data_IF_522360716686
#
_entry.id   IF_522360716686
#
_cell.length_a   1.000
_cell.length_b   1.000
_cell.length_c   1.000
_cell.angle_alpha   90.00
_cell.angle_beta   90.00
_cell.angle_gamma   90.00
#
_symmetry.space_group_name_H-M   'P 1'
#
loop_
_entity.id
_entity.type
_entity.pdbx_description
1 polymer ?
#
# COMPACT_ATOMS: atom_id res chain seq x y z
N UNK A 1 -0.88 25.69 13.54
CA UNK A 1 -2.27 24.82 14.03
C UNK A 1 -1.82 23.23 13.86
N UNK A 2 -1.99 22.18 13.34
CA UNK A 2 -2.05 20.74 13.88
C UNK A 2 -1.43 20.61 14.81
N UNK A 3 0.15 20.97 14.63
CA UNK A 3 1.73 20.70 15.55
C UNK A 3 1.53 21.55 16.53
N UNK A 4 1.32 22.87 16.66
CA UNK A 4 1.01 23.51 18.07
C UNK A 4 -0.34 23.03 18.72
N UNK A 5 -1.28 22.37 18.50
CA UNK A 5 -2.11 21.74 18.87
C UNK A 5 -1.47 20.03 20.13
N UNK A 6 -1.05 19.54 18.93
CA UNK A 6 -0.07 18.27 19.41
C UNK A 6 1.01 18.79 20.22
N UNK A 7 1.53 19.76 20.16
CA UNK A 7 2.79 20.15 21.21
C UNK A 7 2.29 20.63 22.78
N UNK A 8 0.90 21.31 22.61
CA UNK A 8 0.41 21.88 23.59
C UNK A 8 -0.32 20.57 24.52
N UNK A 9 -0.85 19.84 24.21
CA UNK A 9 -1.12 18.53 24.39
C UNK A 9 -0.29 17.43 25.06
N UNK A 10 -0.62 17.66 27.08
CA UNK A 10 0.57 16.85 27.93
C UNK A 10 0.27 15.62 27.60
N UNK A 11 -0.94 14.97 27.09
CA UNK A 11 -1.20 13.78 26.65
C UNK A 11 -0.14 13.20 25.75
N UNK A 12 -0.13 13.84 23.94
CA UNK A 12 0.95 13.33 23.06
C UNK A 12 2.25 13.46 23.65
N UNK A 13 2.97 11.90 23.63
CA UNK A 13 3.80 11.56 23.68
C UNK A 13 5.27 11.89 22.45
N UNK A 14 4.37 11.33 21.01
CA UNK A 14 5.46 11.10 20.03
C UNK A 14 4.30 11.39 18.98
N UNK A 15 4.77 12.16 17.88
CA UNK A 15 3.76 13.15 16.83
C UNK A 15 4.62 12.10 15.65
N UNK A 16 3.77 11.08 14.91
CA UNK A 16 3.35 10.68 13.87
C UNK A 16 3.53 11.52 12.50
N UNK A 17 3.98 12.35 11.62
CA UNK A 17 3.78 12.76 10.32
C UNK A 17 3.42 11.85 9.15
N UNK A 18 2.87 11.45 8.26
CA UNK A 18 2.29 10.87 6.93
C UNK A 18 1.91 11.96 6.23
N UNK A 19 2.96 11.66 4.99
CA UNK A 19 2.18 12.26 3.35
C UNK A 19 2.88 12.07 2.35
N UNK A 20 2.19 12.42 1.25
CA UNK A 20 3.30 11.90 0.30
C UNK A 20 4.52 13.35 -0.09
N UNK A 21 5.02 13.05 -0.41
CA UNK A 21 6.50 13.88 -0.44
C UNK A 21 6.09 15.56 -0.47
N UNK A 22 6.46 16.19 0.29
CA UNK A 22 5.70 17.86 0.54
C UNK A 22 7.27 18.71 -1.00
N UNK A 23 6.95 19.67 -1.05
CA UNK A 23 7.87 20.40 -1.49
C UNK A 23 8.91 21.04 -0.88
N UNK A 24 10.20 21.15 -1.10
CA UNK A 24 11.08 21.34 -0.73
C UNK A 24 10.94 22.11 0.77
N UNK A 25 10.52 23.39 0.41
CA UNK A 25 10.08 24.37 0.81
C UNK A 25 9.39 23.97 2.66
N UNK A 26 7.94 22.84 2.35
CA UNK A 26 7.29 22.70 2.94
C UNK A 26 7.76 21.99 3.66
N UNK A 27 8.95 20.84 3.52
CA UNK A 27 9.55 19.76 3.99
C UNK A 27 10.42 20.49 5.28
N UNK A 28 11.08 21.62 4.65
CA UNK A 28 12.20 22.13 5.83
C UNK A 28 11.39 22.94 6.86
N UNK A 29 9.77 23.56 6.58
CA UNK A 29 9.05 24.28 7.61
C UNK A 29 8.72 23.61 8.25
N UNK A 30 8.44 21.99 8.35
CA UNK A 30 7.78 20.91 9.14
C UNK A 30 8.98 20.23 9.64
N UNK A 31 10.07 20.09 9.63
CA UNK A 31 11.55 19.78 9.81
C UNK A 31 12.01 20.72 11.10
N UNK A 32 11.68 21.77 10.64
CA UNK A 32 12.21 23.25 11.60
C UNK A 32 11.22 23.30 12.26
N UNK A 33 9.52 23.27 12.00
CA UNK A 33 8.82 23.18 13.88
C UNK A 33 8.82 22.10 14.62
N UNK A 34 9.49 20.92 13.97
CA UNK A 34 9.64 19.85 14.86
C UNK A 34 10.91 19.78 15.83
N UNK A 35 12.10 20.30 15.03
CA UNK A 35 13.03 20.39 15.75
C UNK A 35 13.00 21.29 16.91
N UNK A 36 11.61 21.83 17.39
CA UNK A 36 11.53 23.14 18.17
C UNK A 36 10.85 22.80 19.27
N UNK A 37 10.22 21.30 19.28
CA UNK A 37 9.14 20.21 19.71
C UNK A 37 9.88 19.61 21.01
N UNK A 38 9.37 19.86 21.91
CA UNK A 38 9.98 19.11 23.02
C UNK A 38 9.77 17.49 22.97
N UNK A 39 8.80 16.97 22.11
CA UNK A 39 8.10 15.21 21.45
C UNK A 39 9.10 14.94 20.81
N UNK A 40 9.30 13.65 20.44
CA UNK A 40 9.68 13.07 19.22
C UNK A 40 8.38 12.98 18.57
N UNK A 41 9.59 12.87 17.16
CA UNK A 41 8.62 13.05 16.06
C UNK A 41 9.00 11.61 15.08
N UNK A 42 8.20 10.97 14.45
CA UNK A 42 8.55 10.67 12.91
C UNK A 42 7.72 10.98 12.12
N UNK A 43 8.54 10.76 10.80
CA UNK A 43 8.22 12.01 9.46
C UNK A 43 8.27 10.55 8.51
N UNK A 44 6.91 10.04 7.70
CA UNK A 44 7.06 8.99 6.82
C UNK A 44 6.53 10.02 5.60
N UNK A 45 7.57 10.67 4.42
CA UNK A 45 7.35 11.11 3.70
C UNK A 45 7.62 10.21 2.50
N UNK A 46 6.45 9.33 2.24
CA UNK A 46 6.12 8.10 1.39
C UNK A 46 6.87 8.46 -0.34
N UNK A 47 8.00 7.78 -0.68
CA UNK A 47 8.82 8.05 -1.65
C UNK A 47 9.79 9.32 -1.75
N UNK A 48 10.10 9.55 -1.15
CA UNK A 48 11.24 10.70 -0.51
C UNK A 48 12.70 10.33 0.04
N UNK A 49 13.50 10.63 -0.65
CA UNK A 49 14.75 10.58 0.14
C UNK A 49 14.40 11.32 1.69
N UNK A 50 15.19 10.29 2.82
CA UNK A 50 15.62 11.00 3.93
C UNK A 50 16.12 12.44 4.19
N UNK A 51 15.57 13.07 4.37
CA UNK A 51 15.44 14.74 4.74
C UNK A 51 16.89 14.69 5.30
N UNK A 52 17.42 16.12 5.64
CA UNK A 52 18.43 16.15 7.43
C UNK A 52 17.17 16.66 8.17
N UNK A 53 17.32 15.89 9.33
CA UNK A 53 16.74 15.76 10.58
C UNK A 53 17.28 15.88 11.89
N UNK A 54 16.90 16.66 12.61
CA UNK A 54 17.10 17.10 13.68
C UNK A 54 17.00 16.25 14.93
N UNK A 55 18.28 15.78 15.96
CA UNK A 55 17.75 14.18 16.60
C UNK A 55 16.42 13.97 17.44
N UNK A 56 15.76 14.62 17.41
CA UNK A 56 14.82 14.47 18.19
C UNK A 56 13.71 13.85 17.01
N UNK A 57 13.52 13.57 15.82
CA UNK A 57 12.83 12.94 14.57
C UNK A 57 13.62 12.10 13.92
N UNK A 58 12.82 11.03 13.64
CA UNK A 58 12.92 9.82 12.87
C UNK A 58 12.26 10.09 11.24
N UNK A 59 13.30 9.57 10.28
CA UNK A 59 12.60 8.74 9.14
C UNK A 59 12.10 7.34 9.37
N UNK A 60 11.19 7.58 8.44
CA UNK A 60 10.53 6.06 7.98
C UNK A 60 9.94 6.40 6.54
N UNK A 61 10.38 5.14 5.76
CA UNK A 61 9.85 4.78 4.63
C UNK A 61 8.86 4.79 3.87
N UNK A 62 8.50 3.37 5.24
CA UNK A 62 7.05 2.81 4.73
C UNK A 62 5.77 2.83 5.90
N UNK A 63 4.59 2.98 5.73
CA UNK A 63 3.74 3.14 6.49
C UNK A 63 3.60 1.88 8.09
N UNK A 64 3.92 0.73 7.46
CA UNK A 64 4.12 -0.34 8.70
C UNK A 64 5.73 0.44 9.61
N UNK A 65 6.94 1.10 8.86
CA UNK A 65 7.67 1.32 9.69
C UNK A 65 7.40 2.58 10.54
N UNK A 66 6.77 3.59 10.29
CA UNK A 66 5.67 4.70 10.61
C UNK A 66 5.56 4.30 12.16
N UNK A 67 4.76 3.48 11.79
CA UNK A 67 3.47 2.91 13.20
C UNK A 67 4.40 2.13 13.74
N UNK A 68 5.20 1.59 13.55
CA UNK A 68 5.92 0.45 14.06
C UNK A 68 7.16 1.32 15.13
N UNK A 69 7.40 2.43 14.55
CA UNK A 69 8.56 3.41 15.35
C UNK A 69 7.41 4.26 16.14
N UNK A 70 6.02 4.80 15.85
CA UNK A 70 5.77 5.35 16.82
C UNK A 70 5.13 5.10 18.01
N UNK A 71 4.14 3.51 17.70
CA UNK A 71 4.29 2.57 18.62
C UNK A 71 5.58 2.03 19.79
N UNK A 72 6.64 2.51 19.20
CA UNK A 72 8.03 1.64 19.98
C UNK A 72 8.12 0.20 19.77
N UNK A 73 7.37 -0.56 18.70
CA UNK A 73 7.50 -1.87 18.09
C UNK A 73 8.04 -1.93 17.36
N UNK A 74 9.25 -1.01 16.70
CA UNK A 74 10.25 -1.15 15.88
C UNK A 74 11.20 -2.07 16.05
N UNK A 75 11.59 -2.95 15.25
CA UNK A 75 12.85 -4.37 15.39
C UNK A 75 12.09 -5.19 16.02
N UNK A 76 10.86 -4.96 16.80
CA UNK A 76 10.10 -6.40 17.94
C UNK A 76 10.15 -7.16 15.93
N UNK A 77 10.74 -8.50 16.29
CA UNK A 77 9.83 -9.39 15.60
C UNK A 77 8.32 -10.06 15.86
N UNK A 78 7.37 -9.48 15.11
CA UNK A 78 6.38 -10.15 14.77
C UNK A 78 6.69 -11.51 14.35
N UNK A 79 6.81 -12.53 14.92
CA UNK A 79 7.26 -13.79 14.37
C UNK A 79 5.90 -14.58 13.64
N UNK A 80 5.86 -13.88 12.56
CA UNK A 80 4.45 -13.83 11.77
C UNK A 80 5.49 -13.83 9.96
N UNK A 81 6.21 -14.47 10.20
CA UNK A 81 6.88 -14.92 8.79
C UNK A 81 5.36 -15.82 8.53
N UNK A 82 4.34 -15.11 8.44
CA UNK A 82 3.08 -15.95 7.88
C UNK A 82 3.79 -16.49 6.45
N UNK A 83 3.74 -18.06 6.86
CA UNK A 83 4.75 -19.35 6.20
C UNK A 83 3.34 -18.99 4.58
N UNK A 84 3.10 -18.23 3.99
CA UNK A 84 2.25 -18.37 2.54
C UNK A 84 2.39 -19.86 2.00
N UNK A 85 1.30 -20.70 1.87
CA UNK A 85 1.39 -21.46 0.74
C UNK A 85 1.28 -21.05 -1.03
N UNK A 86 2.35 -20.21 -1.74
CA UNK A 86 2.53 -19.50 -2.65
C UNK A 86 2.35 -20.92 -3.85
N UNK A 87 1.38 -20.39 -4.44
CA UNK A 87 1.03 -21.80 -5.64
C UNK A 87 2.33 -21.55 -6.94
N UNK A 88 2.48 -22.72 -7.74
CA UNK A 88 2.66 -22.47 -8.90
C UNK A 88 2.38 -21.86 -9.79
N UNK A 89 3.51 -20.89 -10.26
CA UNK A 89 3.41 -19.92 -11.07
C UNK A 89 3.52 -20.76 -12.43
N UNK A 90 2.91 -20.63 -13.77
CA UNK A 90 2.80 -20.98 -15.18
C UNK A 90 3.88 -20.04 -15.40
N UNK A 91 5.31 -20.58 -16.12
CA UNK A 91 6.28 -20.44 -16.20
C UNK A 91 6.09 -18.76 -17.47
N UNK A 92 5.57 -18.30 -18.27
CA UNK A 92 4.83 -17.49 -18.70
C UNK A 92 4.64 -16.44 -18.16
N UNK A 93 4.57 -16.46 -16.53
CA UNK A 93 3.59 -15.13 -15.46
C UNK A 93 5.14 -14.91 -14.83
N UNK A 94 5.38 -13.53 -15.09
CA UNK A 94 6.47 -12.71 -14.92
C UNK A 94 6.02 -11.45 -13.95
N UNK A 95 4.94 -10.80 -14.48
CA UNK A 95 4.70 -9.33 -14.15
C UNK A 95 4.07 -9.10 -12.83
N UNK A 96 4.32 -7.83 -12.16
CA UNK A 96 2.98 -7.69 -11.01
C UNK A 96 2.26 -6.72 -11.53
N UNK A 97 0.81 -6.61 -10.95
CA UNK A 97 -0.28 -5.79 -11.24
C UNK A 97 -0.33 -5.16 -10.54
N UNK A 98 -0.09 -4.06 -9.68
CA UNK A 98 -0.69 -3.48 -8.09
C UNK A 98 -2.19 -2.36 -8.94
N UNK A 99 -3.24 -2.56 -8.09
CA UNK A 99 -4.31 -1.77 -8.71
C UNK A 99 -4.75 -1.61 -7.19
N UNK A 100 -4.18 -0.17 -6.94
CA UNK A 100 -4.46 0.31 -5.68
C UNK A 100 -6.07 1.10 -5.38
N UNK A 101 -6.87 1.31 -4.89
CA UNK A 101 -7.53 2.38 -4.47
C UNK A 101 -6.90 3.44 -4.13
N UNK A 102 -5.82 3.32 -3.20
CA UNK A 102 -5.33 4.15 -2.06
C UNK A 102 -4.18 4.78 -2.54
N UNK A 103 -4.17 5.66 -2.95
CA UNK A 103 -2.37 6.48 -3.78
C UNK A 103 -1.60 6.80 -3.37
N UNK A 104 -1.56 6.81 -1.49
CA UNK A 104 -0.47 6.98 -0.76
C UNK A 104 0.17 5.26 -0.94
N UNK A 105 -0.80 4.23 -0.79
CA UNK A 105 -0.03 2.83 -0.65
C UNK A 105 0.21 2.14 -2.01
N UNK A 106 -0.27 2.82 -2.99
CA UNK A 106 0.31 2.57 -4.14
C UNK A 106 1.85 2.92 -4.54
N UNK A 107 1.95 4.56 -3.63
CA UNK A 107 3.52 5.10 -3.86
C UNK A 107 4.19 4.26 -2.64
N UNK A 108 3.21 3.44 -1.50
CA UNK A 108 4.18 2.92 -0.33
C UNK A 108 4.66 1.60 -1.36
N UNK A 109 4.07 1.12 -1.80
CA UNK A 109 4.40 -0.12 -2.91
C UNK A 109 5.59 0.15 -3.73
N UNK A 110 5.51 1.23 -4.64
CA UNK A 110 6.69 1.56 -5.36
C UNK A 110 7.92 1.92 -4.29
N UNK A 111 8.19 2.54 -3.84
CA UNK A 111 9.47 2.48 -2.96
C UNK A 111 9.59 1.18 -2.70
N UNK A 112 8.96 0.40 -1.66
CA UNK A 112 9.11 -1.06 -1.35
C UNK A 112 10.11 -2.35 -3.31
N UNK A 113 9.09 -1.68 -4.37
CA UNK A 113 9.84 -2.21 -5.47
C UNK A 113 11.38 -1.53 -5.69
N UNK A 114 11.48 -0.30 -5.88
CA UNK A 114 12.59 0.29 -6.18
C UNK A 114 13.60 0.44 -5.01
N UNK A 115 13.30 0.10 -3.64
CA UNK A 115 14.46 -0.36 -2.97
C UNK A 115 14.96 -1.98 -3.08
N UNK A 116 14.00 -2.45 -3.42
CA UNK A 116 14.73 -3.93 -3.84
C UNK A 116 15.46 -4.02 -5.02
N UNK A 117 15.65 -2.69 -5.64
CA UNK A 117 16.04 -2.70 -7.17
C UNK A 117 14.84 -2.88 -8.11
N UNK A 118 13.73 -3.68 -7.87
CA UNK A 118 12.86 -3.75 -9.11
C UNK A 118 12.52 -2.57 -9.85
N UNK A 119 12.72 -2.57 -11.26
CA UNK A 119 12.09 -1.59 -11.75
C UNK A 119 10.51 -1.81 -11.95
N UNK A 120 9.59 -0.53 -11.73
CA UNK A 120 8.16 -0.39 -11.66
C UNK A 120 7.91 0.63 -12.35
N UNK A 121 6.31 0.70 -13.21
CA UNK A 121 5.87 1.79 -14.05
C UNK A 121 4.60 2.32 -13.02
N UNK A 122 4.38 3.68 -12.68
CA UNK A 122 2.84 3.95 -12.54
C UNK A 122 2.00 5.29 -13.33
N UNK A 123 1.01 5.24 -12.83
CA UNK A 123 0.28 6.44 -13.37
C UNK A 123 0.49 7.61 -12.32
N UNK A 124 1.10 7.39 -11.15
CA UNK A 124 1.22 8.10 -10.32
C UNK A 124 2.76 8.07 -9.69
N UNK A 125 3.42 8.32 -10.59
CA UNK A 125 4.99 7.68 -10.72
C UNK A 125 5.59 8.69 -8.96
N UNK A 126 5.97 8.19 -8.07
CA UNK A 126 6.83 8.57 -7.02
C UNK A 126 8.93 8.75 -7.60
N UNK A 127 9.91 9.33 -7.18
CA UNK A 127 10.90 9.56 -7.86
C UNK A 127 11.30 8.31 -8.27
N UNK A 128 12.49 8.13 -9.16
CA UNK A 128 12.58 7.07 -9.57
C UNK A 128 11.76 6.05 -10.55
N UNK A 129 10.66 5.87 -10.37
CA UNK A 129 9.34 4.75 -10.76
C UNK A 129 8.96 5.47 -12.37
N UNK A 130 8.93 4.75 -13.20
CA UNK A 130 8.36 5.11 -14.29
C UNK A 130 7.24 5.59 -14.93
N UNK A 131 7.09 6.49 -15.72
CA UNK A 131 5.17 6.83 -15.89
C UNK A 131 4.66 5.66 -16.70
N UNK A 132 4.09 4.87 -16.44
CA UNK A 132 3.07 3.95 -16.87
C UNK A 132 2.94 4.20 -18.51
N UNK A 133 3.67 4.06 -19.97
CA UNK A 133 2.99 4.32 -21.09
C UNK A 133 2.58 2.62 -21.31
N UNK A 134 2.29 1.82 -20.74
CA UNK A 134 1.81 0.31 -20.63
C UNK A 134 2.50 -0.27 -22.14
N UNK A 135 3.49 -1.18 -21.93
CA UNK A 135 3.75 -2.31 -22.90
C UNK A 135 4.70 -3.37 -21.99
N UNK A 136 5.60 -2.82 -21.00
CA UNK A 136 6.64 -3.98 -20.72
C UNK A 136 6.76 -3.31 -19.25
N UNK A 137 6.80 -5.00 -18.20
CA UNK A 137 7.55 -4.59 -16.83
C UNK A 137 6.17 -4.64 -15.79
N UNK A 138 6.42 -4.35 -14.71
CA UNK A 138 5.80 -4.33 -13.47
C UNK A 138 4.94 -3.32 -13.19
N UNK A 139 3.90 -2.96 -12.89
CA UNK A 139 2.90 -1.74 -13.31
C UNK A 139 1.98 -1.56 -11.81
N UNK A 140 2.33 -0.25 -10.84
CA UNK A 140 1.31 -0.07 -10.15
C UNK A 140 0.38 1.01 -9.81
N UNK A 141 -0.62 0.92 -10.34
CA UNK A 141 -1.81 1.92 -10.61
C UNK A 141 -2.39 2.16 -9.48
N UNK A 142 -2.66 4.00 -9.16
CA UNK A 142 -3.58 4.44 -8.39
C UNK A 142 -4.64 4.73 -9.25
N UNK A 143 -5.55 3.69 -9.03
CA UNK A 143 -7.14 3.93 -9.28
C UNK A 143 -8.00 4.98 -9.41
N UNK A 144 -7.39 5.83 -8.03
CA UNK A 144 -8.12 6.65 -7.19
C UNK A 144 -7.82 8.12 -8.07
N UNK A 145 -6.78 7.81 -8.96
CA UNK A 145 -6.07 9.16 -9.89
C UNK A 145 -7.42 9.90 -10.64
N UNK A 146 -6.82 11.33 -10.47
CA UNK A 146 -8.43 11.92 -11.88
C UNK A 146 -8.47 11.16 -13.34
N UNK A 147 -7.39 10.43 -13.87
CA UNK A 147 -7.53 9.41 -15.06
C UNK A 147 -8.62 8.54 -15.10
N UNK A 148 -9.02 8.46 -14.33
CA UNK A 148 -9.61 6.94 -13.27
C UNK A 148 -11.01 7.18 -12.73
N UNK A 149 -10.63 8.03 -12.36
CA UNK A 149 -12.20 8.73 -12.13
C UNK A 149 -13.10 9.90 -12.46
N UNK A 150 -12.40 10.27 -13.64
CA UNK A 150 -13.48 11.31 -14.65
C UNK A 150 -14.67 11.00 -14.73
N UNK A 151 -15.91 11.71 -14.20
CA UNK A 151 -17.15 10.56 -14.86
C UNK A 151 -17.77 9.57 -13.83
N UNK A 152 -16.95 9.29 -12.63
CA UNK A 152 -16.98 8.43 -11.91
C UNK A 152 -16.84 8.27 -10.67
N UNK A 153 -17.56 7.62 -9.65
CA UNK A 153 -16.90 7.79 -8.40
C UNK A 153 -15.70 6.76 -8.08
N UNK A 154 -14.98 7.26 -6.72
CA UNK A 154 -14.07 6.87 -6.49
C UNK A 154 -13.60 6.05 -6.59
N UNK A 155 -12.74 4.67 -5.99
CA UNK A 155 -12.82 3.08 -6.34
C UNK A 155 -13.23 2.51 -4.79
N UNK A 156 -12.71 3.22 -4.23
CA UNK A 156 -13.35 2.91 -2.66
C UNK A 156 -14.39 3.05 -1.90
N UNK A 157 -15.09 4.00 -3.10
CA UNK A 157 -16.86 4.19 -2.68
C UNK A 157 -17.91 3.02 -3.94
N UNK A 158 -16.83 3.56 -5.21
CA UNK A 158 -17.51 2.05 -5.97
C UNK A 158 -16.27 1.15 -6.51
N UNK A 159 -16.55 0.24 -6.97
CA UNK A 159 -15.56 -1.05 -7.02
C UNK A 159 -15.77 -0.72 -8.81
N UNK A 160 -16.18 -0.34 -9.58
CA UNK A 160 -16.58 -0.85 -10.78
C UNK A 160 -15.08 -0.92 -11.46
N UNK A 161 -14.93 0.18 -11.86
CA UNK A 161 -12.44 0.80 -12.13
C UNK A 161 -12.07 -0.37 -11.95
N UNK A 162 -12.00 -0.78 -11.06
CA UNK A 162 -11.01 -1.63 -10.14
C UNK A 162 -11.60 -2.76 -10.29
N UNK A 163 -12.92 -3.56 -10.43
CA UNK A 163 -13.16 -4.89 -10.93
C UNK A 163 -12.62 -4.75 -12.49
N UNK A 164 -12.83 -4.24 -13.28
CA UNK A 164 -12.32 -4.30 -14.36
C UNK A 164 -11.36 -4.04 -14.89
N UNK A 165 -10.15 -3.99 -14.10
CA UNK A 165 -8.97 -4.15 -14.21
C UNK A 165 -8.62 -5.34 -13.09
N UNK A 166 -8.72 -6.01 -12.36
CA UNK A 166 -9.22 -6.93 -11.55
C UNK A 166 -9.24 -8.02 -12.81
N UNK A 167 -10.27 -8.05 -13.58
CA UNK A 167 -11.02 -8.59 -14.45
C UNK A 167 -9.92 -9.50 -15.44
N UNK A 168 -9.29 -7.66 -15.91
CA UNK A 168 -8.35 -8.03 -17.24
C UNK A 168 -6.88 -9.00 -16.61
N UNK A 169 -5.88 -8.41 -15.32
CA UNK A 169 -5.42 -8.66 -14.66
C UNK A 169 -5.45 -10.19 -14.85
N UNK A 170 -6.21 -10.53 -14.41
CA UNK A 170 -6.68 -12.41 -14.10
C UNK A 170 -6.60 -12.87 -15.30
N UNK A 171 -7.18 -12.59 -16.34
CA UNK A 171 -6.97 -13.22 -18.05
C UNK A 171 -5.53 -12.96 -18.52
N UNK A 172 -4.68 -11.71 -18.12
CA UNK A 172 -3.04 -12.02 -18.57
C UNK A 172 -2.34 -12.89 -18.33
N UNK A 173 -2.14 -14.04 -19.40
CA UNK A 173 -1.01 -14.92 -19.20
C UNK A 173 0.23 -14.21 -18.73
N UNK A 174 0.64 -12.88 -18.47
CA UNK A 174 2.04 -12.51 -18.74
C UNK A 174 2.02 -12.08 -16.92
N UNK A 175 0.87 -11.95 -16.05
CA UNK A 175 0.66 -11.27 -14.84
C UNK A 175 1.06 -12.90 -13.90
N UNK A 176 1.39 -12.99 -13.15
CA UNK A 176 2.30 -13.20 -12.05
C UNK A 176 1.34 -13.22 -10.35
N UNK A 177 1.48 -12.12 -10.40
CA UNK A 177 0.86 -11.01 -9.18
C UNK A 177 -0.12 -10.44 -9.28
N UNK A 178 -1.19 -10.14 -9.04
CA UNK A 178 -2.13 -9.09 -8.75
C UNK A 178 -2.11 -8.66 -7.19
N UNK A 179 -1.50 -7.15 -7.14
CA UNK A 179 -1.53 -6.54 -5.64
C UNK A 179 -2.67 -5.77 -5.45
N UNK A 180 -3.15 -6.04 -4.05
CA UNK A 180 -4.08 -5.13 -3.98
C UNK A 180 -4.44 -4.79 -2.40
N UNK A 181 -4.68 -3.49 -2.03
CA UNK A 181 -5.38 -2.39 -1.16
C UNK A 181 -7.21 -3.03 -1.08
N UNK A 182 -7.45 -3.37 0.51
CA UNK A 182 -8.56 -2.97 0.75
C UNK A 182 -8.53 -2.24 2.05
N UNK A 183 -8.91 -0.64 1.45
CA UNK A 183 -9.24 0.17 2.51
C UNK A 183 -11.23 0.46 3.05
N UNK A 184 -10.96 0.11 3.96
CA UNK A 184 -12.57 0.55 5.20
C UNK A 184 -12.67 1.40 5.64
N UNK A 185 -14.11 1.50 6.20
CA UNK A 185 -14.01 2.70 7.45
C UNK A 185 -15.19 3.72 6.69
N UNK A 186 -15.37 4.30 7.33
CA UNK A 186 -16.49 5.62 6.32
C UNK A 186 -16.34 5.66 5.62
N UNK A 187 -17.37 5.58 4.34
CA UNK A 187 -17.63 6.73 3.37
C UNK A 187 -17.06 5.24 1.82
N UNK A 188 -15.60 4.53 3.11
CA UNK A 188 -16.04 3.23 1.47
C UNK A 188 -17.15 2.56 1.62
N UNK A 189 -16.68 1.23 0.27
CA UNK A 189 -18.04 0.81 0.34
C UNK A 189 -18.51 -0.23 1.39
N UNK A 190 -19.63 -0.94 1.22
CA UNK A 190 -19.79 -1.26 2.24
C UNK A 190 -19.37 -2.92 2.73
N UNK A 191 -19.21 -3.60 1.40
CA UNK A 191 -18.06 -4.52 1.02
C UNK A 191 -17.33 -4.84 0.29
N UNK A 192 -15.95 -4.46 0.33
CA UNK A 192 -14.81 -4.62 -0.56
C UNK A 192 -14.32 -5.43 -0.99
N UNK A 193 -14.08 -6.41 0.30
CA UNK A 193 -13.57 -7.44 0.25
C UNK A 193 -14.46 -9.39 -0.08
N UNK A 194 -16.16 -8.09 -0.64
CA UNK A 194 -17.24 -9.55 -1.01
C UNK A 194 -16.61 -9.23 -2.37
N UNK A 195 -16.75 -8.02 -3.29
CA UNK A 195 -16.61 -7.82 -4.41
C UNK A 195 -15.48 -8.13 -4.82
N UNK A 196 -14.50 -7.80 -4.44
CA UNK A 196 -12.87 -8.78 -4.79
C UNK A 196 -12.83 -10.18 -4.56
N UNK A 197 -13.15 -10.94 -3.60
CA UNK A 197 -13.25 -12.05 -3.79
C UNK A 197 -14.36 -12.89 -4.74
N UNK A 198 -15.40 -12.36 -4.81
CA UNK A 198 -16.76 -12.26 -6.36
C UNK A 198 -16.14 -12.55 -7.03
N UNK A 199 -15.31 -11.64 -8.04
CA UNK A 199 -14.42 -12.02 -9.48
C UNK A 199 -12.98 -12.77 -9.32
N UNK A 200 -12.53 -12.59 -8.34
CA UNK A 200 -11.30 -13.70 -8.39
C UNK A 200 -11.83 -15.23 -8.14
N UNK A 201 -13.04 -15.73 -7.66
CA UNK A 201 -13.27 -16.94 -7.88
C UNK A 201 -14.10 -16.89 -8.91
N UNK A 202 -14.45 -16.27 -9.40
CA UNK A 202 -14.93 -16.47 -11.12
C UNK A 202 -14.06 -16.84 -11.73
N UNK A 203 -12.94 -16.47 -11.46
CA UNK A 203 -11.63 -16.75 -12.42
C UNK A 203 -11.17 -18.14 -13.12
N UNK A 204 -10.52 -18.39 -14.31
CA UNK A 204 -10.29 -19.67 -14.28
C UNK A 204 -8.62 -20.11 -12.99
N UNK A 205 -8.73 -21.66 -13.01
CA UNK A 205 -8.09 -22.18 -12.23
C UNK A 205 -6.60 -21.74 -12.22
N UNK A 206 -6.14 -21.79 -13.64
CA UNK A 206 -4.70 -20.70 -14.88
C UNK A 206 -5.28 -19.27 -14.07
N UNK A 207 -4.82 -18.86 -12.90
CA UNK A 207 -4.92 -17.33 -12.78
C UNK A 207 -3.51 -16.88 -11.81
N UNK A 208 -3.56 -15.77 -11.97
CA UNK A 208 -2.08 -15.15 -11.14
C UNK A 208 -2.32 -14.96 -9.48
N UNK A 209 -1.46 -15.35 -8.74
CA UNK A 209 -1.44 -15.49 -7.23
C UNK A 209 -2.09 -13.82 -7.03
N UNK A 210 -3.18 -13.90 -6.03
CA UNK A 210 -3.60 -12.86 -5.72
C UNK A 210 -3.21 -12.14 -4.17
N UNK A 211 -2.43 -11.22 -3.93
CA UNK A 211 -2.07 -10.49 -2.82
C UNK A 211 -2.75 -9.61 -2.36
N UNK A 212 -3.27 -9.06 -1.21
CA UNK A 212 -3.95 -8.12 -0.65
C UNK A 212 -3.45 -7.49 0.57
N UNK A 213 -3.91 -6.15 1.04
CA UNK A 213 -3.80 -6.08 2.43
C UNK A 213 -5.52 -4.90 3.06
N UNK A 214 -5.37 -5.41 4.19
CA UNK A 214 -6.53 -4.42 4.58
C UNK A 214 -6.28 -3.49 5.44
N UNK A 215 -6.43 -2.10 5.28
CA UNK A 215 -6.39 -1.22 6.11
C UNK A 215 -7.26 -0.83 6.67
N UNK A 216 -7.55 -0.18 8.04
CA UNK A 216 -8.99 -0.22 8.74
C UNK A 216 -8.74 -1.07 10.30
N UNK A 217 -9.80 -1.20 10.79
CA UNK A 217 -9.82 -1.27 12.03
C UNK A 217 -11.09 -2.68 12.13
N UNK A 218 -11.03 -3.53 13.42
CA UNK A 218 -12.53 -3.94 14.05
C UNK A 218 -13.26 -3.46 14.11
N UNK A 219 -13.43 -1.83 14.27
CA UNK A 219 -14.73 -1.13 14.56
C UNK A 219 -15.25 -0.81 13.62
N UNK A 220 -14.37 -0.64 12.31
CA UNK A 220 -15.18 0.14 11.32
C UNK A 220 -16.38 -0.61 10.63
N UNK A 221 -17.06 -0.66 10.05
CA UNK A 221 -18.67 -0.92 9.66
C UNK A 221 -18.69 -2.12 8.68
N UNK A 222 -17.25 -2.13 8.22
CA UNK A 222 -16.83 -3.44 7.45
C UNK A 222 -16.58 -4.48 8.25
N UNK A 223 -15.97 -4.30 9.57
CA UNK A 223 -15.22 -5.37 10.48
C UNK A 223 -13.89 -5.81 9.54
N UNK A 224 -12.53 -5.06 10.15
CA UNK A 224 -11.70 -5.54 9.28
C UNK A 224 -11.27 -6.68 8.88
N UNK A 225 -11.64 -8.02 10.83
CA UNK A 225 -11.58 -9.81 10.73
C UNK A 225 -12.46 -9.97 9.51
N UNK A 226 -13.47 -9.54 9.40
CA UNK A 226 -14.41 -9.94 8.52
C UNK A 226 -14.16 -9.58 6.96
N UNK A 227 -13.26 -9.08 6.51
CA UNK A 227 -12.62 -8.50 5.56
C UNK A 227 -11.87 -8.99 4.70
N UNK A 228 -10.47 -9.35 6.10
CA UNK A 228 -9.20 -10.35 6.05
C UNK A 228 -10.07 -11.81 5.28
N UNK A 229 -11.18 -12.71 6.41
CA UNK A 229 -11.03 -13.88 6.47
C UNK A 229 -12.15 -13.73 5.09
N UNK A 230 -13.19 -13.06 4.39
CA UNK A 230 -13.45 -13.22 3.05
C UNK A 230 -12.62 -13.49 2.07
N UNK A 231 -11.55 -12.61 1.88
CA UNK A 231 -10.28 -12.94 1.07
C UNK A 231 -9.35 -13.78 1.04
N UNK A 232 -9.22 -14.72 2.45
CA UNK A 232 -8.62 -15.57 2.59
C UNK A 232 -9.29 -16.84 1.96
N UNK A 233 -10.72 -16.77 2.25
CA UNK A 233 -11.50 -17.76 1.73
C UNK A 233 -11.62 -17.64 0.18
N UNK A 234 -11.33 -16.82 -0.44
CA UNK A 234 -11.52 -16.94 -1.68
C UNK A 234 -9.80 -17.32 -2.66
N UNK A 235 -8.76 -17.45 -1.19
CA UNK A 235 -7.80 -17.90 -1.99
C UNK A 235 -6.44 -17.21 -2.06
N UNK A 236 -7.08 -15.95 -1.75
CA UNK A 236 -5.86 -14.57 -1.53
C UNK A 236 -5.30 -14.21 -0.50
N UNK A 237 -4.14 -14.12 -0.77
CA UNK A 237 -2.93 -14.25 0.52
C UNK A 237 -3.19 -12.81 1.05
N UNK A 238 -3.64 -12.86 2.36
CA UNK A 238 -3.61 -11.72 2.69
C UNK A 238 -2.28 -11.10 3.73
N UNK A 239 -1.71 -10.33 3.44
CA UNK A 239 -0.54 -9.82 4.21
C UNK A 239 -1.08 -8.85 5.87
N UNK A 240 -0.46 -8.44 6.50
CA UNK A 240 -0.75 -8.06 7.67
C UNK A 240 -0.95 -6.24 7.88
N UNK A 241 0.07 -5.86 6.20
CA UNK A 241 0.09 -4.57 6.02
C UNK A 241 0.47 -4.71 4.86
N UNK A 242 0.31 -3.02 3.76
CA UNK A 242 0.56 -3.29 2.45
C UNK A 242 2.09 -3.24 2.07
N UNK A 243 2.66 -2.98 3.34
CA UNK A 243 4.42 -2.93 2.77
C UNK A 243 4.42 -4.92 2.84
N UNK A 244 3.78 -5.33 3.65
CA UNK A 244 4.05 -6.64 3.72
C UNK A 244 3.72 -7.69 2.43
N UNK A 245 2.69 -6.90 1.97
CA UNK A 245 2.15 -7.11 0.71
C UNK A 245 2.77 -7.04 -0.24
N UNK A 246 3.18 -6.11 -0.57
CA UNK A 246 4.65 -5.56 -1.46
C UNK A 246 5.44 -6.54 -1.55
N UNK A 247 6.01 -6.65 -0.46
CA UNK A 247 7.41 -7.83 -0.11
C UNK A 247 6.59 -9.34 -0.47
N UNK A 248 5.73 -9.93 -0.11
CA UNK A 248 5.03 -10.74 -0.68
C UNK A 248 4.94 -11.07 -1.93
N UNK A 249 4.72 -10.03 -2.77
CA UNK A 249 4.27 -9.54 -4.50
C UNK A 249 5.95 -9.80 -4.85
N UNK A 250 6.73 -9.25 -4.37
CA UNK A 250 8.27 -9.63 -4.88
C UNK A 250 8.91 -10.62 -4.48
N UNK A 251 8.38 -11.46 -3.22
CA UNK A 251 8.89 -13.09 -3.30
C UNK A 251 8.37 -13.89 -3.84
N UNK A 252 6.78 -13.82 -4.48
CA UNK A 252 6.42 -14.63 -5.55
C UNK A 252 7.02 -14.39 -6.65
N UNK A 253 6.89 -13.41 -6.98
CA UNK A 253 7.86 -13.22 -8.78
C UNK A 253 9.27 -14.17 -8.35
N UNK A 254 10.28 -14.06 -7.37
CA UNK A 254 11.49 -14.13 -7.53
C UNK A 254 11.80 -15.98 -7.39
N UNK A 255 10.51 -16.31 -6.64
CA UNK A 255 10.49 -17.97 -6.80
C UNK A 255 10.05 -18.58 -8.31
N UNK A 256 9.43 -17.60 -9.44
CA UNK A 256 9.29 -18.11 -10.49
C UNK A 256 10.30 -17.34 -11.66
N UNK A 257 11.53 -16.83 -11.10
CA UNK A 257 12.66 -16.20 -12.25
C UNK A 257 13.49 -17.56 -12.45
#
# INVERSE_FOLDING_TARGET
AALEMLEADAATRHILLVSKPPSPAVAERVVNALRHSKKTATVCFIGADEPTLPDNVSFTRTLKAAAEEATGSLGKETKSELQYTIPQLASGRKLVKGLFSGGTLAAEAQVIFLDQGVPVSSNAPIAGAMVSDAATGHVLLDLGSDEYTQGRPHPMIDPAVREAEIVQSLADPTVAVILLDVVIGYGAHPDPAGEIARVVLAAQKDRPVVVASVTGTDEDPQGRKSQKDKLADAGILVAPSNADAAKLALHCISRNA
#
